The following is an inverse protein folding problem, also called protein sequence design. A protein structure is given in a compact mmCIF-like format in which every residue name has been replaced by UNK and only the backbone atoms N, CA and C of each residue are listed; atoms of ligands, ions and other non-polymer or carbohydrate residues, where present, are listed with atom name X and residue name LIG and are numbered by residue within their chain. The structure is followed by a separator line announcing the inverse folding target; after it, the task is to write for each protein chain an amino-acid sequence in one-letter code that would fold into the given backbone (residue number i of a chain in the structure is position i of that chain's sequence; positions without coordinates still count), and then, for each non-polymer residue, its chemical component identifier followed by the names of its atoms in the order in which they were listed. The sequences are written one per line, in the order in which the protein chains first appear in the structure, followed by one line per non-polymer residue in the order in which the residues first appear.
data_IF_386835283302
#
_entry.id   IF_386835283302
#
_cell.length_a   1.000
_cell.length_b   1.000
_cell.length_c   1.000
_cell.angle_alpha   90.00
_cell.angle_beta   90.00
_cell.angle_gamma   90.00
#
_symmetry.space_group_name_H-M   'P 1'
#
loop_
_entity.id
_entity.type
_entity.pdbx_description
1 polymer ?
#
# COMPACT_ATOMS: atom_id res chain seq x y z
N UNK A 1 -9.17 64.69 -13.53
CA UNK A 1 -8.76 64.29 -11.67
C UNK A 1 -8.99 63.36 -11.52
N UNK A 2 -8.84 62.40 -11.59
CA UNK A 2 -9.84 60.69 -11.63
C UNK A 2 -9.46 60.65 -9.60
N UNK A 3 -10.32 60.63 -9.09
CA UNK A 3 -10.41 59.92 -7.69
C UNK A 3 -9.93 58.59 -7.56
N UNK A 4 -8.91 58.51 -6.76
CA UNK A 4 -8.06 57.24 -6.26
C UNK A 4 -8.99 56.67 -5.19
N UNK A 5 -9.70 55.02 -5.79
CA UNK A 5 -9.90 54.96 -4.68
C UNK A 5 -8.92 53.64 -3.87
N UNK A 6 -8.65 53.90 -2.54
CA UNK A 6 -8.25 53.34 -1.18
C UNK A 6 -8.48 52.47 -1.15
N UNK A 7 -8.21 50.91 -1.85
CA UNK A 7 -8.68 49.81 -1.62
C UNK A 7 -8.60 49.76 -0.02
N UNK A 8 -10.18 49.52 0.37
CA UNK A 8 -10.17 48.63 2.16
C UNK A 8 -9.17 48.08 1.88
N UNK A 9 -8.17 47.71 3.19
CA UNK A 9 -7.37 46.56 3.44
C UNK A 9 -8.60 46.04 4.95
N UNK A 10 -8.93 44.23 4.24
CA UNK A 10 -9.57 43.35 5.51
C UNK A 10 -8.86 43.50 6.34
N UNK A 11 -9.56 43.63 7.39
CA UNK A 11 -9.04 43.91 8.65
C UNK A 11 -9.14 42.29 9.31
N UNK A 12 -7.83 42.52 9.72
CA UNK A 12 -6.78 41.02 10.40
C UNK A 12 -8.41 40.46 11.07
N UNK A 13 -8.93 40.71 11.73
CA UNK A 13 -9.87 40.35 12.45
C UNK A 13 -10.93 38.77 10.96
N UNK A 14 -10.63 39.41 10.40
CA UNK A 14 -11.47 38.54 8.95
C UNK A 14 -10.64 37.86 8.06
N UNK A 15 -9.01 37.77 8.71
CA UNK A 15 -8.01 36.68 8.37
C UNK A 15 -8.25 35.47 8.81
N UNK A 16 -8.86 34.77 9.13
CA UNK A 16 -9.33 33.27 9.08
C UNK A 16 -8.95 32.62 8.19
N UNK A 17 -7.52 32.55 8.37
CA UNK A 17 -7.05 31.81 7.16
C UNK A 17 -7.17 29.82 7.24
N UNK A 18 -7.44 29.89 5.98
CA UNK A 18 -7.79 28.68 6.36
C UNK A 18 -6.19 27.72 6.14
N UNK A 19 -6.46 26.93 7.27
CA UNK A 19 -5.20 25.76 7.02
C UNK A 19 -5.35 25.07 5.80
N UNK A 20 -4.73 25.06 5.56
CA UNK A 20 -4.94 24.02 3.83
C UNK A 20 -3.73 23.09 4.20
N UNK A 21 -4.58 21.75 4.54
CA UNK A 21 -3.67 20.96 4.64
C UNK A 21 -3.35 20.42 3.28
N UNK A 22 -2.36 20.07 2.76
CA UNK A 22 -1.93 19.23 1.73
C UNK A 22 -1.37 17.97 2.48
N UNK A 23 -1.62 17.10 1.84
CA UNK A 23 -0.73 15.78 1.86
C UNK A 23 0.32 15.81 1.27
N UNK A 24 1.32 15.32 1.43
CA UNK A 24 2.58 15.58 0.34
C UNK A 24 3.47 14.03 0.67
N UNK A 25 3.33 13.30 0.18
CA UNK A 25 4.10 12.16 -0.07
C UNK A 25 5.15 11.86 -0.67
N UNK A 26 6.11 10.88 -0.29
CA UNK A 26 7.78 11.19 -0.89
C UNK A 26 7.02 9.86 -1.92
N UNK A 27 6.79 9.66 -2.79
CA UNK A 27 6.46 8.87 -4.18
C UNK A 27 7.65 8.31 -4.21
N UNK A 28 7.57 7.42 -5.13
CA UNK A 28 8.93 6.46 -6.02
C UNK A 28 8.97 7.40 -7.54
N UNK A 29 10.29 7.78 -7.45
CA UNK A 29 10.44 8.53 -9.01
C UNK A 29 10.04 7.87 -10.23
N UNK A 30 9.37 8.23 -11.29
CA UNK A 30 8.74 7.77 -12.00
C UNK A 30 10.01 7.69 -13.14
N UNK A 31 10.99 8.39 -13.05
CA UNK A 31 12.29 8.24 -13.95
C UNK A 31 12.57 6.62 -13.38
N UNK A 32 12.78 6.20 -12.60
CA UNK A 32 13.48 5.03 -11.57
C UNK A 32 12.56 3.45 -12.21
N UNK A 33 13.59 2.38 -12.42
CA UNK A 33 12.80 1.37 -12.55
C UNK A 33 13.62 0.71 -10.80
N UNK A 34 12.50 -0.12 -10.69
CA UNK A 34 12.95 -1.13 -9.32
C UNK A 34 13.24 -2.09 -9.12
N UNK A 35 13.91 -2.89 -8.82
CA UNK A 35 14.31 -4.71 -8.64
C UNK A 35 14.09 -4.76 -6.86
N UNK A 36 13.43 -5.85 -6.22
CA UNK A 36 13.59 -6.38 -4.74
C UNK A 36 14.90 -7.03 -4.79
N UNK A 37 15.50 -6.60 -4.02
CA UNK A 37 16.91 -7.18 -3.68
C UNK A 37 16.45 -8.53 -2.89
N UNK A 38 17.65 -9.54 -2.99
CA UNK A 38 17.63 -10.88 -2.89
C UNK A 38 16.12 -11.77 -3.03
N UNK A 39 16.16 -11.15 -4.44
CA UNK A 39 14.27 -11.92 -5.08
C UNK A 39 14.59 -13.38 -5.07
N UNK A 40 13.88 -14.19 -4.64
CA UNK A 40 14.04 -15.78 -5.40
C UNK A 40 13.93 -15.93 -6.56
N UNK A 41 14.40 -16.83 -7.33
CA UNK A 41 14.84 -17.12 -9.05
C UNK A 41 13.45 -17.13 -9.49
N UNK A 42 12.44 -16.85 -9.13
CA UNK A 42 11.18 -17.01 -9.80
C UNK A 42 11.19 -15.49 -10.14
N UNK A 43 11.28 -14.54 -9.42
CA UNK A 43 10.55 -13.17 -9.64
C UNK A 43 12.41 -12.47 -9.48
N UNK A 44 13.65 -12.68 -9.61
CA UNK A 44 14.77 -12.48 -9.77
C UNK A 44 14.74 -11.32 -11.37
N UNK A 45 14.70 -11.64 -12.12
CA UNK A 45 14.60 -10.58 -13.40
C UNK A 45 13.31 -10.13 -13.22
N UNK A 46 12.58 -9.56 -12.46
CA UNK A 46 11.40 -8.57 -12.07
C UNK A 46 11.85 -7.54 -12.04
N UNK A 47 11.23 -6.17 -13.15
CA UNK A 47 11.28 -5.08 -12.14
C UNK A 47 10.23 -3.94 -12.61
N UNK A 48 10.22 -3.31 -11.62
CA UNK A 48 8.96 -2.52 -10.85
C UNK A 48 8.67 -0.72 -11.30
N UNK A 49 7.96 -0.69 -11.96
CA UNK A 49 7.96 0.96 -12.08
C UNK A 49 7.23 1.98 -10.98
N UNK A 50 7.25 3.16 -10.93
CA UNK A 50 7.17 3.80 -10.46
C UNK A 50 5.59 3.65 -10.16
N UNK A 51 4.93 3.92 -11.53
CA UNK A 51 3.53 3.65 -11.13
C UNK A 51 2.46 2.24 -10.39
N UNK A 52 3.95 1.31 -10.94
CA UNK A 52 2.86 -0.26 -10.39
C UNK A 52 3.83 -0.24 -8.59
N UNK A 53 4.58 0.79 -8.16
CA UNK A 53 4.65 0.64 -6.79
C UNK A 53 3.70 1.43 -6.17
N UNK A 54 3.38 2.72 -6.84
CA UNK A 54 2.99 4.10 -6.23
C UNK A 54 1.30 3.47 -5.65
N UNK A 55 0.29 2.47 -7.64
CA UNK A 55 -0.61 1.86 -7.10
C UNK A 55 -0.42 0.54 -5.84
N UNK A 56 0.24 0.37 -6.25
CA UNK A 56 0.86 -0.78 -4.50
C UNK A 56 0.75 -0.08 -3.23
N UNK A 57 1.27 1.19 -3.21
CA UNK A 57 1.17 2.00 -1.75
C UNK A 57 -0.44 2.31 -1.44
N UNK A 58 -1.04 2.54 -2.69
CA UNK A 58 -2.25 3.05 -2.01
C UNK A 58 -2.97 1.78 -1.99
N UNK A 59 -2.90 0.68 -2.26
CA UNK A 59 -3.71 -0.61 -2.36
C UNK A 59 -2.94 -0.98 -1.40
N UNK A 60 -1.48 -0.91 -0.45
CA UNK A 60 -1.32 -1.49 0.88
C UNK A 60 -2.16 -0.70 1.85
N UNK A 61 -1.80 0.70 2.07
CA UNK A 61 -2.93 2.08 2.54
C UNK A 61 -4.50 1.22 2.91
N UNK A 62 -5.06 1.10 2.04
CA UNK A 62 -6.26 1.11 2.08
C UNK A 62 -6.63 -0.51 3.15
N UNK A 63 -6.01 -1.04 1.94
CA UNK A 63 -5.42 -2.58 3.28
C UNK A 63 -5.51 -2.82 4.39
N UNK A 64 -4.51 -2.52 4.55
CA UNK A 64 -3.50 -2.45 6.27
C UNK A 64 -4.46 -1.34 7.10
N UNK A 65 -4.07 -1.62 8.43
CA UNK A 65 -5.14 -0.87 9.37
C UNK A 65 -3.98 0.17 9.41
N UNK A 66 -4.60 1.33 9.62
CA UNK A 66 -4.04 2.88 10.03
C UNK A 66 -3.99 2.65 11.91
N UNK A 67 -3.01 4.27 11.98
CA UNK A 67 -3.09 4.25 13.78
C UNK A 67 -4.33 4.51 14.21
N UNK A 68 -5.37 4.89 13.71
CA UNK A 68 -6.71 4.01 14.17
C UNK A 68 -7.02 3.64 15.16
N UNK A 69 -6.85 2.31 14.72
CA UNK A 69 -7.15 0.82 14.49
C UNK A 69 -5.57 0.25 15.34
N UNK A 70 -4.58 0.73 15.17
CA UNK A 70 -3.25 0.04 15.10
C UNK A 70 -2.65 0.98 16.02
N UNK A 71 -2.64 1.45 17.09
CA UNK A 71 -1.85 3.13 17.82
C UNK A 71 -0.44 2.50 17.57
N UNK A 72 -0.12 1.13 17.92
CA UNK A 72 1.49 1.15 18.33
C UNK A 72 2.33 0.84 16.68
N UNK A 73 3.06 1.93 16.04
CA UNK A 73 3.78 1.97 15.20
C UNK A 73 4.53 0.59 15.04
N UNK A 74 5.31 -0.26 15.47
CA UNK A 74 5.86 -1.52 15.25
C UNK A 74 4.95 -2.43 14.95
N UNK A 75 3.74 -2.75 15.34
CA UNK A 75 2.71 -3.36 15.08
C UNK A 75 2.56 -3.39 13.36
N UNK A 76 2.09 -2.25 13.61
CA UNK A 76 1.55 -1.74 11.74
C UNK A 76 2.51 -1.66 10.95
N UNK A 77 4.29 -1.13 10.90
CA UNK A 77 5.14 -1.43 10.10
C UNK A 77 5.10 -3.13 9.87
N UNK A 78 4.51 -4.10 11.07
CA UNK A 78 4.90 -5.27 11.02
C UNK A 78 3.66 -5.94 9.82
N UNK A 79 2.40 -5.62 9.97
CA UNK A 79 1.34 -5.50 9.45
C UNK A 79 1.37 -5.47 8.12
N UNK A 80 2.13 -4.32 7.64
CA UNK A 80 2.80 -3.67 6.24
C UNK A 80 3.37 -4.76 5.74
N UNK A 81 4.31 -5.02 5.93
CA UNK A 81 5.68 -6.15 5.88
C UNK A 81 5.09 -7.13 5.71
N UNK A 82 3.95 -7.85 6.73
CA UNK A 82 3.19 -9.14 6.25
C UNK A 82 2.31 -9.02 4.91
N UNK A 83 1.80 -7.59 4.55
CA UNK A 83 0.92 -7.66 3.39
C UNK A 83 1.61 -7.81 2.45
N UNK A 84 3.05 -6.92 2.34
CA UNK A 84 3.72 -7.01 1.20
C UNK A 84 4.82 -7.94 0.64
N UNK A 85 4.82 -8.59 1.82
CA UNK A 85 5.16 -10.24 1.84
C UNK A 85 4.69 -11.43 1.00
N UNK A 86 3.20 -11.16 1.62
CA UNK A 86 2.51 -12.00 0.94
C UNK A 86 1.76 -11.74 -0.28
N UNK A 87 1.35 -10.33 -1.13
CA UNK A 87 1.97 -9.86 -2.56
C UNK A 87 3.00 -9.86 -3.19
N UNK A 88 3.69 -10.14 -2.96
CA UNK A 88 5.42 -10.03 -3.68
C UNK A 88 5.13 -12.00 -3.69
N UNK A 89 4.93 -13.00 -3.11
CA UNK A 89 4.36 -14.48 -3.12
C UNK A 89 3.76 -14.78 -4.22
N UNK A 90 2.83 -13.59 -4.46
CA UNK A 90 1.74 -14.00 -5.42
C UNK A 90 2.07 -13.89 -6.75
N UNK A 91 3.05 -12.68 -6.47
CA UNK A 91 3.97 -12.43 -8.06
C UNK A 91 4.40 -14.13 -8.82
N UNK A 92 4.29 -13.92 -9.99
CA UNK A 92 4.68 -14.97 -10.92
C UNK A 92 4.29 -16.39 -10.59
N UNK A 93 3.31 -15.92 -9.85
CA UNK A 93 2.62 -17.84 -8.94
C UNK A 93 1.89 -18.33 -9.74
N UNK A 94 1.74 -19.47 -10.61
CA UNK A 94 0.48 -19.83 -11.11
C UNK A 94 -0.54 -20.48 -9.91
N UNK A 95 -1.59 -20.22 -10.13
CA UNK A 95 -2.85 -20.83 -9.24
C UNK A 95 -3.35 -19.64 -8.41
N UNK A 96 -2.63 -18.20 -8.60
CA UNK A 96 -3.07 -17.00 -8.31
C UNK A 96 -3.85 -15.84 -9.21
N UNK A 97 -4.99 -15.79 -9.20
CA UNK A 97 -5.65 -16.48 -8.53
C UNK A 97 -7.18 -18.01 -8.89
N UNK A 98 -5.99 -17.84 -9.69
CA UNK A 98 -6.50 -19.07 -10.60
C UNK A 98 -5.58 -20.00 -11.63
N UNK A 99 -5.38 -21.22 -11.96
CA UNK A 99 -4.79 -21.46 -12.77
C UNK A 99 -3.93 -20.77 -13.97
N UNK A 100 -5.29 -19.61 -14.37
CA UNK A 100 -5.36 -19.50 -15.70
C UNK A 100 -4.64 -18.07 -16.00
N UNK A 101 -4.08 -17.81 -14.72
CA UNK A 101 -3.18 -15.77 -14.36
C UNK A 101 -2.11 -16.02 -13.78
N UNK A 102 -1.51 -14.92 -14.05
CA UNK A 102 0.02 -15.17 -13.63
C UNK A 102 0.21 -13.69 -13.76
N UNK A 103 0.22 -12.97 -12.25
CA UNK A 103 0.97 -11.59 -12.25
C UNK A 103 1.93 -11.41 -12.50
N UNK A 104 2.46 -10.61 -13.47
CA UNK A 104 4.01 -9.77 -13.23
C UNK A 104 4.71 -9.10 -12.26
N UNK A 105 3.36 -8.04 -11.86
CA UNK A 105 3.74 -7.06 -11.28
C UNK A 105 2.54 -6.76 -9.70
N UNK A 106 3.51 -6.07 -8.77
CA UNK A 106 2.09 -6.05 -7.48
C UNK A 106 0.98 -4.90 -8.22
N UNK A 107 0.67 -4.34 -9.77
CA UNK A 107 -0.52 -3.90 -9.64
C UNK A 107 -1.55 -5.48 -10.04
N UNK A 108 -0.54 -6.17 -10.93
CA UNK A 108 -1.27 -7.80 -11.79
C UNK A 108 -1.77 -8.11 -10.39
N UNK A 109 -1.05 -8.75 -9.18
CA UNK A 109 -1.61 -9.15 -8.27
C UNK A 109 -3.23 -8.51 -7.39
N UNK A 110 -2.62 -7.56 -7.29
CA UNK A 110 -3.65 -6.07 -6.65
C UNK A 110 -5.05 -5.99 -7.66
N UNK A 111 -4.91 -6.66 -9.07
CA UNK A 111 -6.07 -6.28 -10.03
C UNK A 111 -7.01 -7.51 -9.78
N UNK A 112 -5.88 -8.63 -9.34
CA UNK A 112 -6.64 -10.12 -9.39
C UNK A 112 -8.50 -9.84 -8.71
N UNK A 113 -9.30 -10.35 -9.34
CA UNK A 113 -10.48 -10.55 -9.29
C UNK A 113 -10.74 -11.33 -7.84
N UNK A 114 -11.35 -10.64 -6.96
CA UNK A 114 -11.81 -10.82 -5.37
C UNK A 114 -10.81 -10.92 -4.59
N UNK A 115 -9.26 -10.27 -5.03
CA UNK A 115 -8.17 -10.97 -3.80
C UNK A 115 -8.29 -9.49 -3.08
N UNK A 116 -8.34 -8.31 -3.52
CA UNK A 116 -8.60 -7.21 -2.58
C UNK A 116 -9.67 -6.15 -2.70
N UNK A 117 -9.73 -5.99 -1.78
CA UNK A 117 -11.24 -5.57 -1.17
C UNK A 117 -11.63 -4.11 -2.04
N UNK A 118 -10.36 -3.47 -1.83
CA UNK A 118 -10.05 -2.33 -2.36
C UNK A 118 -10.09 -2.09 -3.90
N UNK A 119 -10.08 -3.12 -4.97
CA UNK A 119 -10.20 -3.20 -6.22
C UNK A 119 -10.78 -3.63 -6.78
N UNK A 120 -12.20 -4.51 -5.76
CA UNK A 120 -13.42 -4.83 -6.52
C UNK A 120 -14.47 -3.38 -6.46
N UNK A 121 -16.28 -3.91 -6.98
CA UNK A 121 -16.63 -2.96 -7.29
C UNK A 121 -16.81 -2.11 -6.04
N UNK A 122 -16.74 -2.41 -4.98
CA UNK A 122 -17.32 -1.09 -3.80
C UNK A 122 -15.90 -1.25 -3.14
N UNK A 123 -14.58 0.07 -3.72
CA UNK A 123 -13.76 0.29 -2.99
C UNK A 123 -13.78 0.59 -1.99
N UNK A 124 -13.55 0.50 -0.82
CA UNK A 124 -12.73 1.30 0.49
C UNK A 124 -12.90 2.70 0.99
N UNK A 125 -13.37 3.33 1.35
CA UNK A 125 -13.56 4.56 1.30
C UNK A 125 -11.81 5.49 1.69
N UNK A 126 -10.88 4.49 2.23
CA UNK A 126 -9.53 4.85 2.27
C UNK A 126 -9.22 4.35 0.65
N UNK A 127 -9.66 4.30 0.14
CA UNK A 127 -8.91 3.34 -1.59
C UNK A 127 -9.48 5.10 -2.52
N UNK A 128 -10.81 5.40 -2.12
CA UNK A 128 -11.21 6.45 -2.57
C UNK A 128 -10.85 7.52 -3.14
N UNK A 129 -10.47 7.76 -1.32
CA UNK A 129 -9.26 9.10 -1.51
C UNK A 129 -8.74 9.16 -1.69
N UNK A 130 -7.87 7.91 -2.22
CA UNK A 130 -6.51 7.98 -2.65
C UNK A 130 -6.07 7.71 -3.65
N UNK A 131 -7.06 7.66 -4.56
CA UNK A 131 -7.19 7.44 -5.81
C UNK A 131 -7.31 8.70 -6.88
N UNK A 132 -6.56 8.88 -7.73
CA UNK A 132 -6.39 10.42 -8.74
C UNK A 132 -5.66 11.20 -8.11
N UNK A 133 -6.42 12.22 -7.69
CA UNK A 133 -5.53 13.85 -7.44
C UNK A 133 -5.93 13.72 -5.55
N UNK A 134 -6.86 13.14 -5.26
CA UNK A 134 -7.98 13.27 -3.95
C UNK A 134 -6.86 12.93 -3.00
N UNK A 135 -5.63 12.08 -3.04
CA UNK A 135 -4.73 12.02 -1.96
C UNK A 135 -4.41 13.37 -1.44
N UNK A 136 -4.27 14.41 -2.41
CA UNK A 136 -3.76 15.47 -1.69
C UNK A 136 -4.65 16.25 -0.54
N UNK A 137 -5.63 15.73 -0.25
CA UNK A 137 -6.71 16.49 0.34
C UNK A 137 -7.31 15.46 2.23
N UNK A 138 -6.18 14.47 1.89
CA UNK A 138 -6.18 13.38 3.30
C UNK A 138 -6.00 14.56 4.22
N UNK A 139 -6.84 13.74 5.91
CA UNK A 139 -5.98 14.50 6.69
C UNK A 139 -4.53 13.95 7.12
N UNK A 140 -3.85 14.62 8.09
CA UNK A 140 -3.02 14.58 8.52
C UNK A 140 -2.35 12.94 9.08
N UNK A 141 -3.28 12.24 9.67
CA UNK A 141 -3.60 11.18 10.04
C UNK A 141 -3.35 9.89 8.79
N UNK A 142 -3.57 10.12 8.36
CA UNK A 142 -4.25 9.29 6.70
C UNK A 142 -2.98 9.28 5.44
N UNK A 143 -2.22 10.76 6.24
CA UNK A 143 -1.50 10.95 5.39
C UNK A 143 -0.15 10.44 5.58
N UNK A 144 0.01 10.20 6.82
CA UNK A 144 1.09 9.66 7.36
C UNK A 144 0.61 8.13 7.31
N UNK A 145 -0.40 7.62 7.55
CA UNK A 145 -0.47 6.12 6.99
C UNK A 145 -0.47 6.07 5.43
N UNK A 146 -0.66 6.79 4.66
CA UNK A 146 -0.24 6.32 3.45
C UNK A 146 1.48 6.47 3.28
N UNK A 147 2.30 8.07 3.76
CA UNK A 147 3.76 7.46 3.85
C UNK A 147 4.30 6.26 4.69
N UNK A 148 3.66 5.76 6.06
CA UNK A 148 4.20 4.61 6.06
C UNK A 148 3.92 3.73 5.44
N UNK A 149 3.11 3.76 4.04
CA UNK A 149 2.85 2.23 3.13
C UNK A 149 4.01 2.71 2.37
N UNK A 150 4.17 3.70 1.58
CA UNK A 150 5.38 3.79 0.93
C UNK A 150 6.53 3.74 1.32
N UNK A 151 6.88 3.92 2.74
CA UNK A 151 7.97 3.65 3.14
C UNK A 151 8.67 2.11 3.13
N UNK A 152 6.93 1.30 3.96
CA UNK A 152 7.50 0.06 4.07
C UNK A 152 7.88 -0.94 2.25
N UNK A 153 6.87 -0.13 1.50
CA UNK A 153 7.48 -0.78 -0.15
C UNK A 153 8.98 -0.29 -0.34
N UNK A 154 9.61 0.44 -0.12
CA UNK A 154 10.86 1.07 -0.22
C UNK A 154 12.00 0.07 0.44
N UNK A 155 11.69 0.26 1.81
CA UNK A 155 12.48 -0.75 2.67
C UNK A 155 12.18 -2.27 1.90
N UNK A 156 10.84 -2.78 1.42
CA UNK A 156 10.91 -4.31 0.82
C UNK A 156 11.72 -4.30 0.11
N UNK A 157 11.77 -3.07 -0.86
CA UNK A 157 12.90 -3.08 -2.66
C UNK A 157 14.49 -3.39 -2.30
N UNK A 158 14.71 -2.87 -1.22
CA UNK A 158 16.08 -2.68 -0.06
C UNK A 158 16.29 -3.91 0.52
N UNK A 159 15.95 -4.52 1.11
CA UNK A 159 15.68 -5.65 1.62
C UNK A 159 15.38 -7.17 1.41
N UNK A 160 14.30 -6.89 0.61
CA UNK A 160 13.51 -8.39 0.06
C UNK A 160 12.83 -9.09 0.65
N UNK A 161 12.49 -10.26 0.13
CA UNK A 161 11.26 -11.32 1.16
C UNK A 161 11.50 -11.43 2.82
N UNK A 162 10.77 -11.21 3.54
CA UNK A 162 11.25 -12.12 4.79
C UNK A 162 10.99 -13.26 5.05
N UNK A 163 11.41 -14.13 5.69
CA UNK A 163 11.23 -15.36 5.94
C UNK A 163 10.30 -15.86 6.77
N UNK A 164 9.78 -14.75 7.62
CA UNK A 164 8.72 -14.89 8.56
C UNK A 164 7.06 -14.66 8.00
N UNK A 165 7.98 -13.83 6.83
CA UNK A 165 6.50 -13.72 6.30
C UNK A 165 5.51 -14.84 5.07
N UNK A 166 5.84 -15.77 5.17
CA UNK A 166 5.62 -17.16 4.39
C UNK A 166 4.47 -17.28 4.27
N UNK A 167 3.13 -16.46 3.59
CA UNK A 167 1.97 -16.24 3.43
C UNK A 167 1.59 -16.25 2.22
N UNK A 168 0.51 -16.65 1.52
CA UNK A 168 0.11 -16.72 0.17
C UNK A 168 -1.61 -15.43 0.20
N UNK A 169 -2.20 -16.45 1.37
CA UNK A 169 -3.45 -15.36 1.92
C UNK A 169 -3.34 -14.40 3.21
N UNK A 170 -4.10 -13.70 3.22
CA UNK A 170 -3.97 -12.41 4.01
C UNK A 170 -5.94 -12.28 4.19
N UNK A 171 -6.82 -11.71 5.48
CA UNK A 171 -7.40 -10.97 5.16
C UNK A 171 -7.94 -9.96 6.70
N UNK A 172 -8.50 -9.07 6.36
CA UNK A 172 -8.51 -8.48 7.79
C UNK A 172 -9.37 -8.67 8.72
N UNK A 173 -9.18 -8.47 9.88
CA UNK A 173 -10.03 -9.06 11.17
C UNK A 173 -9.31 -10.13 11.98
N UNK A 174 -9.71 -10.18 13.24
CA UNK A 174 -9.04 -11.09 13.76
C UNK A 174 -9.63 -13.19 13.91
N UNK A 175 -10.61 -13.12 13.62
CA UNK A 175 -11.30 -14.58 13.54
C UNK A 175 -11.12 -15.42 12.50
N UNK A 176 -10.69 -16.46 13.24
CA UNK A 176 -10.74 -17.73 12.40
C UNK A 176 -8.98 -17.99 12.38
N UNK A 177 -8.69 -19.01 11.65
CA UNK A 177 -7.63 -19.26 11.31
C UNK A 177 -6.75 -19.08 10.52
N UNK A 178 -5.29 -18.72 11.23
CA UNK A 178 -4.25 -18.05 10.48
C UNK A 178 -3.19 -17.71 11.74
N UNK A 179 -2.20 -17.30 11.47
CA UNK A 179 -1.20 -16.31 12.44
C UNK A 179 -2.00 -14.38 12.28
N UNK A 180 -2.06 -13.55 13.43
CA UNK A 180 -2.83 -12.74 13.14
C UNK A 180 -1.92 -11.78 13.54
N UNK A 181 -1.18 -10.45 12.56
CA UNK A 181 -0.21 -9.85 12.61
C UNK A 181 -1.11 -8.21 12.48
N UNK A 182 -1.36 -7.60 13.53
CA UNK A 182 -1.76 -6.26 13.64
C UNK A 182 -3.40 -6.20 13.92
N UNK A 183 -4.33 -6.36 12.99
CA UNK A 183 -5.73 -6.18 12.51
C UNK A 183 -5.58 -7.16 11.37
N UNK A 184 -4.88 -8.01 10.99
CA UNK A 184 -4.81 -8.43 9.85
C UNK A 184 -4.41 -10.38 9.71
N UNK A 185 -5.00 -11.04 9.57
CA UNK A 185 -4.83 -12.40 9.38
C UNK A 185 -4.17 -13.48 8.54
N UNK A 186 -2.78 -13.91 8.88
CA UNK A 186 -2.29 -14.66 7.37
C UNK A 186 -2.41 -16.42 7.49
N UNK A 187 -2.22 -16.79 6.17
CA UNK A 187 -1.72 -18.10 6.46
C UNK A 187 -1.70 -18.48 5.01
N UNK A 188 -1.15 -19.65 5.09
CA UNK A 188 -0.34 -20.19 3.97
C UNK A 188 -1.32 -21.42 3.09
N UNK A 189 -1.87 -21.13 2.16
CA UNK A 189 -2.41 -22.32 1.45
C UNK A 189 -1.92 -23.75 1.40
N UNK A 190 -2.56 -24.85 0.99
CA UNK A 190 -1.66 -25.91 0.34
C UNK A 190 -1.21 -26.25 -0.86
N UNK A 191 -1.64 -24.85 -1.39
CA UNK A 191 -0.83 -24.73 -3.10
C UNK A 191 0.38 -24.27 -2.76
N UNK A 192 0.22 -22.90 -1.69
CA UNK A 192 1.57 -22.23 -1.58
C UNK A 192 2.37 -23.08 -0.33
N UNK A 193 2.19 -24.13 0.16
CA UNK A 193 3.29 -24.36 1.04
C UNK A 193 3.88 -25.52 0.36
N UNK A 194 3.10 -26.41 -0.87
CA UNK A 194 4.19 -26.86 -2.00
C UNK A 194 5.22 -26.35 -2.46
N UNK A 195 5.68 -24.52 -2.90
CA UNK A 195 6.86 -23.70 -3.44
C UNK A 195 6.98 -23.28 -2.30
N UNK A 196 6.76 -22.77 -0.97
CA UNK A 196 7.37 -22.37 0.16
C UNK A 196 8.84 -22.82 0.65
N UNK A 197 8.91 -24.45 0.03
CA UNK A 197 10.01 -25.33 0.59
C UNK A 197 11.02 -24.90 -0.49
N UNK A 198 10.95 -24.02 -1.26
CA UNK A 198 11.97 -23.64 -2.63
C UNK A 198 12.58 -22.13 -2.29
N UNK A 199 12.03 -21.00 -1.10
CA UNK A 199 12.72 -19.73 -0.77
C UNK A 199 13.88 -20.16 0.05
N UNK A 200 14.93 -19.81 -0.34
CA UNK A 200 15.78 -19.66 0.56
C UNK A 200 15.92 -19.44 2.21
#
# INVERSE_FOLDING_TARGET
MGKRHHGKMTAKENSKGVEVIICDVTWFDATTTYSVANSPERTAELTFTADDLNYFARVLFAEASGASMLPDLETRKAEKEAIINTTFFRINRKGYPNNKYIATTFAGVCNAEGQFQTVTPKLTQKMQSVMGSQYKNLGVGDCSDLQEAIDAIKLFMESGPNSKYTYDNFRGGDKGQGKNIGHSRFWLSPVGAGMAAKIP
#
